data_IF_664789900803
#
_entry.id   IF_664789900803
#
_cell.length_a   1.000
_cell.length_b   1.000
_cell.length_c   1.000
_cell.angle_alpha   90.00
_cell.angle_beta   90.00
_cell.angle_gamma   90.00
#
_symmetry.space_group_name_H-M   'P 1'
#
loop_
_entity.id
_entity.type
_entity.pdbx_description
1 polymer ?
#
# COMPACT_ATOMS: atom_id res chain seq x y z
N UNK A 1 -3.15 3.28 22.70
CA UNK A 1 -2.25 3.40 23.13
C UNK A 1 -1.59 2.70 21.64
N UNK A 2 -0.28 3.78 21.26
CA UNK A 2 0.79 3.17 20.17
C UNK A 2 1.85 2.13 20.85
N UNK A 3 1.85 1.01 20.64
CA UNK A 3 2.97 -0.34 20.97
C UNK A 3 4.28 0.40 20.39
N UNK A 4 4.32 0.86 19.19
CA UNK A 4 4.91 1.17 18.42
C UNK A 4 5.06 1.91 17.48
N UNK A 5 6.02 2.64 16.89
CA UNK A 5 5.81 3.55 16.05
C UNK A 5 7.40 4.01 15.59
N UNK A 6 8.53 2.98 14.34
CA UNK A 6 9.88 3.09 14.50
C UNK A 6 9.62 4.52 13.47
N UNK A 7 8.95 5.23 13.00
CA UNK A 7 9.60 6.39 11.93
C UNK A 7 9.20 7.71 12.85
N UNK A 8 8.41 7.35 13.85
CA UNK A 8 8.28 8.55 14.68
C UNK A 8 9.11 8.22 15.98
N UNK A 9 10.00 7.24 16.02
CA UNK A 9 11.11 6.68 17.49
C UNK A 9 9.89 6.82 18.44
N UNK A 10 8.50 6.42 18.56
CA UNK A 10 7.74 5.73 19.87
C UNK A 10 7.41 4.47 19.99
N UNK A 11 7.67 4.45 21.86
CA UNK A 11 7.43 3.17 22.29
C UNK A 11 6.90 3.55 22.85
N UNK A 12 5.35 2.68 23.60
CA UNK A 12 4.98 2.91 24.19
C UNK A 12 3.97 3.95 24.45
N UNK A 13 3.90 4.62 23.73
CA UNK A 13 2.87 6.34 23.43
C UNK A 13 1.71 5.95 24.14
N UNK A 14 0.93 6.97 24.88
CA UNK A 14 -0.22 6.95 25.21
C UNK A 14 -1.27 7.82 24.71
N UNK A 15 -1.48 8.36 22.78
CA UNK A 15 -1.17 9.16 22.63
C UNK A 15 -2.89 9.77 22.96
N UNK A 16 -3.74 8.49 22.66
CA UNK A 16 -5.28 8.86 23.00
C UNK A 16 -5.21 9.88 24.15
N UNK A 17 -4.45 9.41 25.34
CA UNK A 17 -4.71 10.04 26.70
C UNK A 17 -4.17 11.12 26.66
N UNK A 18 -2.97 11.42 25.95
CA UNK A 18 -2.34 12.77 25.26
C UNK A 18 -3.30 13.70 25.04
N UNK A 19 -3.91 13.27 23.98
CA UNK A 19 -5.23 14.03 22.92
C UNK A 19 -6.21 14.39 23.91
N UNK A 20 -6.92 13.66 24.51
CA UNK A 20 -7.62 13.66 25.45
C UNK A 20 -7.84 15.01 26.34
N UNK A 21 -6.48 14.56 27.39
CA UNK A 21 -5.89 15.47 28.53
C UNK A 21 -5.83 16.92 27.73
N UNK A 22 -5.48 17.29 26.33
CA UNK A 22 -5.05 18.50 26.10
C UNK A 22 -6.29 18.94 25.37
N UNK A 23 -6.94 18.24 24.43
CA UNK A 23 -8.10 18.70 24.15
C UNK A 23 -9.31 18.71 24.55
N UNK A 24 -9.68 17.55 25.88
CA UNK A 24 -10.80 17.80 26.41
C UNK A 24 -11.94 16.82 25.10
N UNK A 25 -11.62 15.96 24.46
CA UNK A 25 -12.30 15.21 23.36
C UNK A 25 -11.84 13.61 23.38
N UNK A 26 -13.00 12.97 23.20
CA UNK A 26 -13.09 11.72 23.03
C UNK A 26 -11.40 11.07 22.07
N UNK A 27 -10.77 10.53 22.04
CA UNK A 27 -10.10 10.19 21.29
C UNK A 27 -9.73 8.75 21.07
N UNK A 28 -9.80 8.22 19.64
CA UNK A 28 -9.57 6.72 19.84
C UNK A 28 -8.43 6.84 18.45
N UNK A 29 -7.50 5.64 18.54
CA UNK A 29 -6.68 5.11 17.68
C UNK A 29 -7.19 4.01 16.91
N UNK A 30 -6.64 3.92 15.82
CA UNK A 30 -7.22 3.11 14.49
C UNK A 30 -5.38 3.04 13.53
N UNK A 31 -5.87 1.84 12.69
CA UNK A 31 -5.03 2.10 11.54
C UNK A 31 -5.28 2.98 10.27
N UNK A 32 -4.42 3.32 9.68
CA UNK A 32 -5.01 4.56 8.50
C UNK A 32 -5.64 4.41 7.24
N UNK A 33 -5.49 2.85 6.82
CA UNK A 33 -6.66 1.78 5.72
C UNK A 33 -7.69 1.60 6.56
N UNK A 34 -7.86 1.24 7.35
CA UNK A 34 -9.25 1.21 8.59
C UNK A 34 -10.20 2.37 8.70
N UNK A 35 -9.39 3.15 8.43
CA UNK A 35 -9.78 4.69 8.73
C UNK A 35 -10.47 4.98 7.59
N UNK A 36 -9.64 4.83 6.83
CA UNK A 36 -10.27 5.10 5.42
C UNK A 36 -11.38 4.04 4.57
N UNK A 37 -11.31 2.62 4.99
CA UNK A 37 -12.08 2.12 4.58
C UNK A 37 -14.03 2.31 5.13
N UNK A 38 -13.71 2.53 6.39
CA UNK A 38 -14.88 3.48 7.51
C UNK A 38 -15.04 4.74 7.09
N UNK A 39 -14.39 5.73 6.16
CA UNK A 39 -14.45 6.69 5.89
C UNK A 39 -15.55 6.22 4.45
N UNK A 40 -15.11 5.60 3.62
CA UNK A 40 -15.33 5.24 2.27
C UNK A 40 -16.91 4.94 2.56
N UNK A 41 -17.09 3.93 3.44
CA UNK A 41 -18.35 2.92 4.25
C UNK A 41 -19.50 4.55 4.49
N UNK A 42 -18.89 5.63 5.18
CA UNK A 42 -19.81 6.45 6.33
C UNK A 42 -20.41 7.42 4.38
N UNK A 43 -18.90 7.74 3.82
CA UNK A 43 -19.67 9.22 2.73
C UNK A 43 -18.96 8.48 1.91
N UNK A 44 -18.40 7.93 1.67
CA UNK A 44 -17.89 7.37 0.27
C UNK A 44 -18.45 6.44 -1.04
N UNK A 45 -18.22 5.79 -1.58
CA UNK A 45 -18.14 4.87 -2.69
C UNK A 45 -18.49 3.70 -1.92
N UNK A 46 -18.29 3.07 -0.81
CA UNK A 46 -19.23 2.15 -0.05
C UNK A 46 -20.36 2.15 0.73
N UNK A 47 -21.00 3.71 0.38
CA UNK A 47 -22.31 3.70 1.19
C UNK A 47 -23.15 2.74 0.77
N UNK A 48 -23.82 2.24 1.81
CA UNK A 48 -25.14 1.27 1.63
C UNK A 48 -24.32 -0.42 1.46
N UNK A 49 -23.22 -0.46 1.65
CA UNK A 49 -22.19 -1.91 1.63
C UNK A 49 -21.88 -2.19 2.81
N UNK A 50 -22.42 -3.72 3.45
CA UNK A 50 -22.23 -4.09 4.69
C UNK A 50 -21.03 -4.97 4.33
N UNK A 51 -20.13 -5.05 3.30
CA UNK A 51 -18.94 -5.96 3.17
C UNK A 51 -17.99 -5.18 2.12
N UNK A 52 -16.87 -4.47 2.72
CA UNK A 52 -16.05 -4.12 1.66
C UNK A 52 -14.44 -4.51 2.16
N UNK A 53 -14.28 -4.54 0.94
CA UNK A 53 -12.27 -4.51 1.08
C UNK A 53 -11.77 -3.22 0.53
N UNK A 54 -11.14 -2.35 1.13
CA UNK A 54 -10.13 -1.59 0.66
C UNK A 54 -8.85 -1.50 0.56
N UNK A 55 -8.12 -1.22 -0.37
CA UNK A 55 -6.93 -1.31 -0.74
C UNK A 55 -5.95 0.46 -1.14
N UNK A 56 -5.48 0.32 -0.32
CA UNK A 56 -4.61 1.84 -0.16
C UNK A 56 -3.65 1.29 -1.07
N UNK A 57 -2.98 2.43 -2.08
CA UNK A 57 -1.36 2.32 -2.80
C UNK A 57 -1.04 3.52 -2.75
N UNK A 58 -0.14 3.30 -2.06
CA UNK A 58 0.93 4.72 -1.28
C UNK A 58 2.54 3.73 -1.41
N UNK A 59 3.37 5.11 -0.76
CA UNK A 59 4.54 4.19 -0.09
C UNK A 59 4.40 2.46 0.38
N UNK A 60 3.75 1.81 0.89
CA UNK A 60 3.56 0.51 0.70
C UNK A 60 1.59 0.38 0.26
N UNK A 61 1.38 -0.84 0.37
CA UNK A 61 0.29 -1.61 0.36
C UNK A 61 -0.77 -1.54 1.49
N UNK A 62 -1.42 -0.88 1.89
CA UNK A 62 -2.77 -0.67 2.97
C UNK A 62 -4.03 -1.87 2.53
N UNK A 63 -4.67 -2.39 3.34
CA UNK A 63 -6.17 -2.50 3.82
C UNK A 63 -7.10 -2.67 4.69
N UNK A 64 -7.91 -2.15 4.56
CA UNK A 64 -8.88 -1.78 4.69
C UNK A 64 -10.07 -3.32 4.97
N UNK A 65 -10.91 -4.06 5.57
CA UNK A 65 -11.80 -5.23 5.41
C UNK A 65 -13.08 -4.44 6.50
N UNK A 66 -13.78 -4.40 5.91
CA UNK A 66 -15.45 -4.43 6.40
C UNK A 66 -16.27 -6.02 6.37
N UNK A 67 -16.76 -6.38 7.46
CA UNK A 67 -17.69 -7.63 7.69
C UNK A 67 -19.04 -7.39 8.20
N UNK A 68 -20.27 -7.24 7.59
CA UNK A 68 -21.22 -6.75 8.82
C UNK A 68 -21.23 -5.73 8.85
N UNK A 69 -21.31 -4.67 8.02
CA UNK A 69 -20.91 -3.18 8.74
C UNK A 69 -20.02 -2.95 9.68
N UNK A 70 -18.66 -3.70 10.34
CA UNK A 70 -17.74 -3.62 10.74
C UNK A 70 -16.45 -3.67 10.39
N UNK A 71 -15.69 -2.88 10.84
CA UNK A 71 -13.96 -2.89 10.77
C UNK A 71 -13.78 -4.37 11.25
N UNK A 72 -12.99 -5.07 10.09
CA UNK A 72 -12.26 -6.50 10.80
C UNK A 72 -10.74 -6.03 11.14
N UNK A 73 -10.34 -5.93 13.03
CA UNK A 73 -9.24 -5.56 13.21
C UNK A 73 -8.14 -6.98 13.45
N UNK A 74 -9.12 -7.83 13.69
CA UNK A 74 -8.42 -8.98 13.55
C UNK A 74 -8.13 -9.04 15.20
N UNK A 75 -6.94 -10.12 15.78
CA UNK A 75 -6.69 -9.90 17.00
C UNK A 75 -5.70 -8.99 16.87
N UNK A 76 -5.89 -8.21 17.89
CA UNK A 76 -4.79 -7.03 18.04
C UNK A 76 -4.58 -6.06 16.72
N UNK A 77 -5.66 -5.49 16.57
CA UNK A 77 -5.41 -4.98 15.37
C UNK A 77 -4.30 -5.20 14.22
N UNK A 78 -4.11 -6.73 13.69
CA UNK A 78 -3.58 -6.95 12.86
C UNK A 78 -4.34 -7.65 11.67
N UNK A 79 -5.73 -7.01 11.43
CA UNK A 79 -6.17 -7.70 10.99
C UNK A 79 -6.04 -7.02 9.09
N UNK A 80 -6.54 -7.55 8.25
CA UNK A 80 -6.42 -6.74 6.89
C UNK A 80 -5.02 -6.00 6.54
N UNK A 81 -4.31 -6.92 7.01
CA UNK A 81 -2.57 -6.66 6.58
C UNK A 81 -2.14 -6.97 4.61
N UNK A 82 -2.98 -6.54 4.08
CA UNK A 82 -3.22 -6.85 2.13
C UNK A 82 -1.97 -6.87 1.69
N UNK A 83 -1.32 -5.99 1.99
CA UNK A 83 0.16 -5.60 1.26
C UNK A 83 0.98 -6.71 1.37
N UNK A 84 1.30 -7.77 2.60
CA UNK A 84 1.46 -8.53 3.08
C UNK A 84 1.12 -9.75 3.17
N UNK A 85 0.55 -10.07 1.79
CA UNK A 85 0.27 -11.35 1.50
C UNK A 85 1.00 -12.15 0.63
N UNK A 86 1.48 -13.10 0.95
CA UNK A 86 2.50 -13.36 -0.49
C UNK A 86 1.47 -13.76 -1.88
N UNK A 87 2.30 -12.99 -2.82
CA UNK A 87 2.17 -13.02 -3.94
C UNK A 87 3.09 -14.04 -4.65
N UNK A 88 4.48 -13.85 -4.86
CA UNK A 88 5.64 -14.85 -4.94
C UNK A 88 6.20 -15.65 -4.42
N UNK A 89 6.35 -16.71 -4.35
CA UNK A 89 7.22 -17.77 -3.59
C UNK A 89 8.51 -17.08 -3.34
N UNK A 90 9.35 -17.14 -2.08
CA UNK A 90 10.78 -16.95 -2.42
C UNK A 90 11.06 -15.49 -3.07
N UNK A 91 10.19 -14.94 -3.48
CA UNK A 91 10.29 -13.70 -4.69
C UNK A 91 10.96 -12.41 -4.25
N UNK A 92 10.82 -11.21 -4.29
CA UNK A 92 11.55 -9.78 -3.74
C UNK A 92 11.45 -9.53 -1.94
N UNK A 93 12.32 -8.82 -1.64
CA UNK A 93 12.41 -8.72 -0.02
C UNK A 93 11.58 -7.64 0.00
N UNK A 94 10.43 -7.90 0.95
CA UNK A 94 9.77 -6.83 1.89
C UNK A 94 10.10 -6.52 3.36
N UNK A 95 9.76 -5.25 3.24
CA UNK A 95 10.19 -4.42 5.05
C UNK A 95 9.79 -5.13 5.95
N UNK A 96 8.38 -6.03 6.32
CA UNK A 96 8.03 -6.93 7.03
C UNK A 96 9.17 -8.25 7.40
N UNK A 97 10.43 -8.15 6.77
CA UNK A 97 11.33 -9.26 6.80
C UNK A 97 10.85 -10.49 6.39
N UNK A 98 9.93 -10.87 5.40
CA UNK A 98 9.27 -11.58 3.98
C UNK A 98 10.05 -11.16 3.29
N UNK A 99 9.87 -12.34 2.30
CA UNK A 99 10.02 -12.26 0.79
C UNK A 99 8.72 -12.49 0.25
N UNK A 100 8.36 -11.99 -0.99
CA UNK A 100 7.00 -12.28 -1.95
C UNK A 100 5.98 -11.43 -1.56
N UNK A 101 5.89 -10.46 -0.46
CA UNK A 101 4.89 -9.87 -0.61
C UNK A 101 4.22 -8.97 -1.50
N UNK A 102 2.54 -8.84 -1.40
CA UNK A 102 2.31 -8.24 -2.83
C UNK A 102 2.44 -6.64 -2.62
N UNK A 103 2.81 -5.77 -1.79
CA UNK A 103 3.31 -4.66 -1.64
C UNK A 103 4.85 -4.57 -2.56
N UNK A 104 5.71 -5.10 -1.87
CA UNK A 104 7.31 -5.50 -2.67
C UNK A 104 6.88 -5.43 -4.31
N UNK A 105 5.69 -5.64 -5.19
CA UNK A 105 5.10 -5.84 -6.57
C UNK A 105 4.55 -4.42 -6.47
N UNK A 106 3.42 -4.12 -5.92
CA UNK A 106 2.18 -3.40 -6.43
C UNK A 106 2.59 -1.54 -5.39
N UNK A 107 3.35 -1.56 -4.85
CA UNK A 107 3.44 -0.35 -3.72
C UNK A 107 4.26 0.61 -4.86
N UNK A 108 3.72 2.04 -4.62
CA UNK A 108 4.82 2.94 -5.29
C UNK A 108 6.52 3.02 -5.19
N UNK A 109 6.67 2.25 -4.39
CA UNK A 109 8.05 2.06 -4.00
C UNK A 109 8.89 1.07 -4.62
N UNK A 110 7.92 0.18 -4.78
CA UNK A 110 8.14 -0.94 -5.71
C UNK A 110 8.36 -0.83 -7.27
N UNK A 111 6.88 0.68 -7.67
CA UNK A 111 7.12 0.91 -8.84
C UNK A 111 8.53 1.99 -9.22
N UNK A 112 8.54 2.33 -8.00
CA UNK A 112 9.73 3.06 -8.62
C UNK A 112 11.43 2.60 -8.71
N UNK A 113 11.35 1.20 -7.77
CA UNK A 113 12.43 0.76 -7.95
C UNK A 113 12.72 -0.28 -8.93
N UNK A 114 11.29 -0.70 -9.78
CA UNK A 114 11.40 -1.49 -10.91
C UNK A 114 11.57 -0.49 -11.88
N UNK A 115 11.42 0.66 -12.28
CA UNK A 115 11.52 1.34 -13.29
C UNK A 115 13.02 1.82 -12.99
N UNK A 116 13.80 2.07 -12.22
CA UNK A 116 15.28 2.04 -11.79
C UNK A 116 15.98 1.10 -12.59
N UNK A 117 15.60 -0.25 -11.93
CA UNK A 117 15.82 -1.25 -12.88
C UNK A 117 15.62 -1.43 -14.01
N UNK A 118 14.35 -1.34 -14.76
CA UNK A 118 14.34 -1.05 -15.99
C UNK A 118 15.32 -0.03 -17.04
N UNK A 119 15.25 1.35 -16.55
CA UNK A 119 16.17 1.92 -17.02
C UNK A 119 17.59 1.95 -17.39
N UNK A 120 17.98 1.08 -16.20
CA UNK A 120 19.64 0.87 -16.37
C UNK A 120 19.69 -0.60 -17.53
N UNK A 121 18.34 -0.71 -17.53
CA UNK A 121 18.41 -2.33 -18.89
C UNK A 121 18.21 -1.75 -20.08
N UNK A 122 17.84 -0.63 -19.88
CA UNK A 122 16.95 0.07 -21.46
C UNK A 122 17.50 1.34 -21.33
N UNK A 123 18.55 1.57 -21.95
CA UNK A 123 19.46 2.98 -21.66
C UNK A 123 18.45 4.15 -23.13
N UNK A 124 17.58 3.17 -24.07
CA UNK A 124 16.76 3.50 -24.97
C UNK A 124 15.37 4.57 -24.51
N UNK A 125 15.09 4.23 -23.10
CA UNK A 125 13.85 4.55 -22.44
C UNK A 125 14.11 6.28 -22.04
N UNK A 126 12.87 6.68 -22.24
CA UNK A 126 12.96 7.70 -21.69
C UNK A 126 13.01 7.78 -19.77
N UNK A 127 12.95 6.87 -19.09
CA UNK A 127 13.59 6.69 -17.95
C UNK A 127 14.81 6.73 -17.71
N UNK A 128 15.79 6.34 -18.37
CA UNK A 128 16.85 6.29 -18.13
C UNK A 128 17.71 7.60 -18.76
N UNK A 129 16.76 8.56 -19.58
CA UNK A 129 17.48 9.99 -19.49
C UNK A 129 16.36 11.19 -18.33
N UNK A 130 15.82 10.23 -17.57
CA UNK A 130 15.75 11.51 -16.33
C UNK A 130 16.05 11.70 -15.08
N UNK A 131 16.60 13.47 -14.79
CA UNK A 131 17.02 13.10 -14.11
C UNK A 131 16.42 12.50 -12.33
N UNK A 132 15.74 12.23 -11.89
CA UNK A 132 14.99 11.51 -10.43
C UNK A 132 13.86 10.33 -11.58
N UNK A 133 13.61 9.25 -11.32
CA UNK A 133 13.02 8.39 -11.59
C UNK A 133 12.16 8.40 -9.90
N UNK A 134 10.93 9.03 -10.28
CA UNK A 134 9.19 8.70 -9.37
C UNK A 134 8.45 8.31 -10.11
N UNK A 135 7.57 8.10 -9.11
CA UNK A 135 6.15 7.68 -9.19
C UNK A 135 5.29 8.51 -11.21
N UNK A 136 5.48 9.78 -10.75
CA UNK A 136 4.99 10.96 -11.61
C UNK A 136 6.22 10.92 -13.02
N UNK A 137 7.13 10.12 -12.85
CA UNK A 137 8.17 10.26 -14.02
C UNK A 137 7.97 9.01 -14.85
N UNK A 138 7.20 7.68 -14.32
CA UNK A 138 7.27 6.32 -14.50
C UNK A 138 5.58 6.60 -15.28
N UNK A 139 5.06 7.23 -15.24
CA UNK A 139 3.41 7.78 -15.64
C UNK A 139 3.67 8.72 -17.02
N UNK A 140 4.25 9.44 -16.85
CA UNK A 140 4.36 10.74 -17.81
C UNK A 140 5.50 9.88 -18.93
N UNK A 141 6.39 8.58 -18.68
CA UNK A 141 6.69 8.58 -20.00
C UNK A 141 6.19 7.20 -20.72
N UNK A 142 5.15 6.66 -19.80
CA UNK A 142 4.27 5.74 -20.28
C UNK A 142 3.31 6.58 -21.05
N UNK A 143 2.93 7.75 -20.81
CA UNK A 143 1.90 8.40 -21.52
C UNK A 143 2.77 9.03 -22.77
N UNK A 144 3.52 9.14 -22.92
CA UNK A 144 4.61 9.36 -23.76
C UNK A 144 4.74 8.35 -24.72
N UNK A 145 4.43 6.98 -24.23
CA UNK A 145 4.54 5.89 -25.35
C UNK A 145 5.71 4.83 -25.08
N UNK A 146 6.27 5.22 -24.19
CA UNK A 146 8.01 4.89 -23.53
C UNK A 146 7.25 3.48 -23.47
N UNK A 147 7.66 2.08 -24.32
CA UNK A 147 7.26 0.52 -23.75
C UNK A 147 8.00 0.30 -22.84
N UNK A 148 9.05 0.42 -22.48
CA UNK A 148 9.91 0.48 -21.28
C UNK A 148 8.63 0.63 -19.72
N UNK A 149 8.83 2.08 -19.70
CA UNK A 149 7.68 2.65 -18.91
C UNK A 149 6.10 2.29 -18.42
N UNK A 150 5.60 1.69 -19.84
CA UNK A 150 4.39 0.67 -20.12
C UNK A 150 4.70 -0.13 -18.87
N UNK A 151 5.84 -0.64 -19.64
CA UNK A 151 5.46 -2.26 -19.10
C UNK A 151 5.97 -2.63 -17.43
N UNK A 152 7.01 -1.57 -16.99
CA UNK A 152 7.01 -1.40 -15.47
C UNK A 152 5.49 -1.14 -14.80
N UNK A 153 4.39 -0.06 -15.43
CA UNK A 153 2.98 0.04 -14.98
C UNK A 153 2.35 -0.75 -15.00
N UNK A 154 2.30 -1.74 -16.77
CA UNK A 154 1.76 -2.94 -16.08
C UNK A 154 1.83 -4.17 -15.51
N UNK A 155 3.40 -3.94 -14.99
CA UNK A 155 3.59 -5.15 -14.11
C UNK A 155 3.04 -4.86 -12.83
N UNK A 156 3.10 -3.46 -12.44
CA UNK A 156 2.28 -3.11 -11.39
C UNK A 156 0.67 -3.33 -11.10
N UNK A 157 0.22 -2.85 -12.29
CA UNK A 157 -1.21 -2.64 -12.51
C UNK A 157 -1.76 -4.77 -12.41
N UNK A 158 -1.08 -5.22 -13.25
CA UNK A 158 -1.66 -6.43 -13.22
C UNK A 158 -1.61 -7.47 -12.00
N UNK A 159 -0.33 -6.51 -10.97
CA UNK A 159 -0.36 -7.73 -9.47
C UNK A 159 -2.41 -6.75 -8.47
N UNK A 160 -2.67 -5.84 -9.18
CA UNK A 160 -3.78 -4.76 -7.96
C UNK A 160 -4.89 -5.76 -8.79
N UNK A 161 -5.05 -5.75 -10.17
CA UNK A 161 -6.32 -6.17 -11.42
C UNK A 161 -6.59 -7.45 -10.96
N UNK A 162 -5.64 -8.63 -11.22
CA UNK A 162 -5.83 -10.05 -11.79
C UNK A 162 -4.69 -10.51 -10.28
N UNK A 163 -4.81 -10.38 -8.90
CA UNK A 163 -3.64 -10.73 -7.96
C UNK A 163 -3.81 -12.34 -8.06
N UNK A 164 -5.03 -13.15 -8.52
CA UNK A 164 -4.69 -14.56 -8.80
C UNK A 164 -4.28 -15.15 -9.92
N UNK A 165 -3.93 -14.16 -10.90
CA UNK A 165 -3.75 -14.96 -11.96
C UNK A 165 -2.15 -15.26 -12.48
N UNK A 166 -1.32 -14.75 -11.45
CA UNK A 166 -0.01 -15.13 -11.40
C UNK A 166 0.78 -15.65 -10.07
N UNK A 167 -0.27 -16.31 -9.06
CA UNK A 167 -0.70 -17.01 -8.05
C UNK A 167 -0.19 -18.72 -8.59
N UNK A 168 0.96 -18.89 -9.45
CA UNK A 168 1.37 -20.08 -9.66
C UNK A 168 2.36 -20.97 -8.48
N UNK A 169 1.57 -21.70 -7.56
CA UNK A 169 1.69 -22.41 -7.05
C UNK A 169 3.15 -23.44 -7.57
#
# INVERSE_FOLDING_TARGET
MVERAYNLGWDHVPVCRMLEERFHVPCRLSNDANCAALAEQVAGAAVGHDNVVLITLGTGVGGGIIIGGKIYDGMRGAGAELGHTLLVLGGEPCTCGRRGCWEAYSSATALIRQARQAAAEHPESLLAGAEEITGKTVFDAADRGDETANAVVDLSLIHISEPTRHAQI
#
